data_IF_480399436485
#
_entry.id   IF_480399436485
#
_cell.length_a   1.000
_cell.length_b   1.000
_cell.length_c   1.000
_cell.angle_alpha   90.00
_cell.angle_beta   90.00
_cell.angle_gamma   90.00
#
_symmetry.space_group_name_H-M   'P 1'
#
loop_
_entity.id
_entity.type
_entity.pdbx_description
1 polymer ?
#
# COMPACT_ATOMS: atom_id res chain seq x y z
N UNK A 1 3.27 47.25 -35.51
CA UNK A 1 2.47 46.35 -35.03
C UNK A 1 3.21 45.45 -34.05
N UNK A 2 2.39 45.72 -32.85
CA UNK A 2 2.78 45.81 -31.63
C UNK A 2 2.33 44.91 -30.54
N UNK A 3 2.65 43.54 -30.45
CA UNK A 3 2.08 42.70 -29.60
C UNK A 3 3.03 41.93 -28.42
N UNK A 4 3.08 42.36 -27.21
CA UNK A 4 4.04 42.54 -26.32
C UNK A 4 2.79 41.09 -25.46
N UNK A 5 4.04 40.03 -25.51
CA UNK A 5 3.60 38.90 -24.82
C UNK A 5 4.30 39.38 -23.28
N UNK A 6 3.13 39.50 -22.03
CA UNK A 6 3.46 39.08 -21.32
C UNK A 6 2.90 37.96 -20.49
N UNK A 7 4.23 37.00 -20.00
CA UNK A 7 4.00 35.86 -18.87
C UNK A 7 4.27 36.37 -17.62
N UNK A 8 3.52 35.69 -16.73
CA UNK A 8 3.89 35.99 -15.77
C UNK A 8 4.29 35.53 -14.66
N UNK A 9 5.09 36.08 -14.06
CA UNK A 9 5.79 34.87 -12.73
C UNK A 9 4.92 34.24 -12.02
N UNK A 10 5.67 32.93 -11.97
CA UNK A 10 5.36 31.53 -11.07
C UNK A 10 5.75 31.84 -9.93
N UNK A 11 4.38 32.34 -8.92
CA UNK A 11 4.69 32.20 -7.35
C UNK A 11 5.11 31.11 -6.56
N UNK A 12 6.23 30.94 -6.33
CA UNK A 12 6.73 29.37 -5.83
C UNK A 12 6.31 29.98 -4.02
N UNK A 13 5.11 29.22 -3.77
CA UNK A 13 4.33 29.04 -2.74
C UNK A 13 5.24 28.34 -1.62
N UNK A 14 6.23 28.72 -0.79
CA UNK A 14 6.58 28.51 0.91
C UNK A 14 6.27 26.74 0.92
N UNK A 15 7.44 26.59 1.75
CA UNK A 15 8.11 25.52 2.42
C UNK A 15 8.19 26.26 3.94
N UNK A 16 7.28 26.12 4.63
CA UNK A 16 7.38 25.84 5.97
C UNK A 16 6.19 24.64 6.73
N UNK A 17 6.76 23.95 7.46
CA UNK A 17 5.81 23.33 8.80
C UNK A 17 7.37 22.55 9.30
N UNK A 18 7.84 23.50 9.95
CA UNK A 18 7.71 23.34 11.42
C UNK A 18 7.92 22.05 12.46
N UNK A 19 9.29 22.20 12.89
CA UNK A 19 9.66 21.45 13.90
C UNK A 19 7.79 20.90 14.74
N UNK A 20 7.74 19.95 15.09
CA UNK A 20 6.87 19.90 16.95
C UNK A 20 7.98 19.59 17.42
N UNK A 21 8.44 19.80 18.90
CA UNK A 21 8.80 19.18 19.97
C UNK A 21 7.54 18.20 20.40
N UNK A 22 8.41 17.43 20.82
CA UNK A 22 7.95 16.08 21.61
C UNK A 22 6.87 16.50 23.07
N UNK A 23 5.87 16.60 22.48
CA UNK A 23 4.70 16.04 23.45
C UNK A 23 4.62 14.49 23.58
N UNK A 24 5.06 13.46 24.37
CA UNK A 24 5.17 11.95 24.51
C UNK A 24 3.88 11.76 24.63
N UNK A 25 3.23 11.23 22.98
CA UNK A 25 1.92 10.59 23.38
C UNK A 25 2.53 8.77 23.52
N UNK A 26 1.77 8.40 24.42
CA UNK A 26 2.39 6.70 24.49
C UNK A 26 2.79 6.60 23.28
N UNK A 27 3.99 6.41 22.88
CA UNK A 27 5.04 5.29 21.84
C UNK A 27 4.60 4.30 22.04
N UNK A 28 4.01 2.91 20.55
CA UNK A 28 3.45 1.67 20.72
C UNK A 28 4.56 1.02 21.44
N UNK A 29 4.35 0.75 22.94
CA UNK A 29 5.84 0.38 23.81
C UNK A 29 6.49 -1.20 23.03
N UNK A 30 5.92 -1.91 22.36
CA UNK A 30 6.09 -2.92 21.52
C UNK A 30 8.05 -2.55 20.61
N UNK A 31 8.25 -1.06 20.04
CA UNK A 31 9.37 -0.30 19.44
C UNK A 31 10.66 -0.30 20.03
N UNK A 32 10.09 -0.34 21.16
CA UNK A 32 11.52 0.13 22.45
C UNK A 32 12.01 -1.32 22.03
N UNK A 33 11.99 -2.41 22.62
CA UNK A 33 12.67 -3.69 22.56
C UNK A 33 13.03 -3.97 21.65
N UNK A 34 12.66 -3.57 20.02
CA UNK A 34 13.22 -4.25 19.14
C UNK A 34 12.75 -5.52 18.13
N UNK A 35 11.84 -5.92 18.77
CA UNK A 35 10.87 -6.97 18.28
C UNK A 35 10.04 -6.00 17.54
N UNK A 36 9.75 -6.92 16.17
CA UNK A 36 9.11 -6.84 15.30
C UNK A 36 7.73 -7.05 16.12
N UNK A 37 6.58 -5.98 15.41
CA UNK A 37 4.95 -6.47 15.58
C UNK A 37 4.21 -6.78 14.84
N UNK A 38 3.70 -7.88 14.81
CA UNK A 38 2.67 -8.08 14.11
C UNK A 38 1.20 -8.30 13.87
N UNK A 39 0.46 -7.73 12.85
CA UNK A 39 -0.88 -7.33 13.21
C UNK A 39 -1.53 -8.49 12.06
N UNK A 40 -2.91 -8.57 12.47
CA UNK A 40 -3.71 -9.58 10.76
C UNK A 40 -5.08 -8.45 10.74
N UNK A 41 -5.79 -8.43 9.99
CA UNK A 41 -7.28 -8.10 9.77
C UNK A 41 -7.95 -9.10 10.36
N UNK A 42 -8.72 -8.64 11.42
CA UNK A 42 -9.81 -8.77 12.28
C UNK A 42 -11.08 -8.83 11.60
N UNK A 43 -11.46 -7.68 11.03
CA UNK A 43 -12.73 -7.71 10.39
C UNK A 43 -12.55 -6.75 9.16
N UNK A 44 -13.14 -6.89 8.09
CA UNK A 44 -13.70 -5.79 7.33
C UNK A 44 -14.74 -4.86 7.50
N UNK A 45 -14.47 -3.87 7.46
CA UNK A 45 -15.56 -2.47 7.74
C UNK A 45 -15.99 -2.23 6.03
N UNK A 46 -15.67 -2.27 5.66
CA UNK A 46 -15.47 -1.67 4.01
C UNK A 46 -14.12 -2.16 2.88
N UNK A 47 -14.79 -2.96 1.50
CA UNK A 47 -14.21 -3.22 0.66
C UNK A 47 -14.71 -2.80 -0.40
N UNK A 48 -14.00 -2.14 -1.35
CA UNK A 48 -14.27 -1.66 -2.60
C UNK A 48 -13.73 -1.80 -3.81
N UNK A 49 -13.98 -2.52 -4.93
CA UNK A 49 -13.07 -2.79 -6.19
C UNK A 49 -13.49 -1.30 -6.51
N UNK A 50 -12.59 0.17 -6.64
CA UNK A 50 -11.94 0.78 -7.33
C UNK A 50 -12.33 1.15 -8.85
N UNK A 51 -11.40 -0.35 -9.66
CA UNK A 51 -10.94 -0.36 -10.93
C UNK A 51 -10.61 -1.56 -10.75
N UNK A 52 -11.06 -1.95 -12.05
CA UNK A 52 -11.31 -3.68 -12.86
C UNK A 52 -12.23 -4.37 -12.16
N UNK A 53 -13.16 -5.02 -12.96
CA UNK A 53 -14.76 -5.58 -13.19
C UNK A 53 -15.06 -7.18 -12.94
N UNK A 54 -14.18 -7.93 -12.38
CA UNK A 54 -14.90 -8.68 -11.96
C UNK A 54 -14.42 -9.17 -10.32
N UNK A 55 -16.54 -9.44 -10.19
CA UNK A 55 -16.63 -9.47 -8.74
C UNK A 55 -15.84 -10.98 -7.69
N UNK A 56 -15.73 -11.93 -8.51
CA UNK A 56 -15.23 -12.60 -8.63
C UNK A 56 -13.76 -13.03 -7.36
N UNK A 57 -12.68 -11.62 -8.33
CA UNK A 57 -11.43 -11.34 -8.08
C UNK A 57 -11.67 -10.63 -6.88
N UNK A 58 -12.80 -9.54 -6.33
CA UNK A 58 -13.02 -8.58 -4.73
C UNK A 58 -13.07 -9.98 -4.25
N UNK A 59 -14.08 -11.24 -4.39
CA UNK A 59 -13.85 -11.98 -3.12
C UNK A 59 -12.97 -12.89 -2.91
N UNK A 60 -11.47 -12.94 -3.87
CA UNK A 60 -10.31 -13.57 -3.39
C UNK A 60 -9.48 -13.08 -2.73
N UNK A 61 -9.70 -11.56 -3.55
CA UNK A 61 -8.89 -10.10 -2.66
C UNK A 61 -8.92 -9.84 -0.91
N UNK A 62 -10.15 -10.18 -0.99
CA UNK A 62 -10.70 -9.80 0.67
C UNK A 62 -10.32 -11.16 1.19
N UNK A 63 -10.30 -12.41 0.85
CA UNK A 63 -9.73 -13.38 1.25
C UNK A 63 -8.04 -13.27 1.71
N UNK A 64 -7.51 -12.64 0.45
CA UNK A 64 -6.12 -12.88 0.68
C UNK A 64 -5.82 -11.50 1.69
N UNK A 65 -6.34 -10.07 1.69
CA UNK A 65 -6.46 -9.52 3.01
C UNK A 65 -6.69 -9.94 4.15
N UNK A 66 -7.67 -10.85 4.81
CA UNK A 66 -7.69 -11.38 5.69
C UNK A 66 -7.18 -12.73 6.19
N UNK A 67 -6.43 -13.16 5.11
CA UNK A 67 -5.22 -13.73 5.38
C UNK A 67 -3.69 -13.37 5.55
N UNK A 68 -3.55 -12.15 5.33
CA UNK A 68 -2.22 -11.63 5.68
C UNK A 68 -1.64 -10.90 7.08
N UNK A 69 -0.34 -11.63 7.16
CA UNK A 69 0.23 -11.10 7.96
C UNK A 69 0.85 -9.84 7.94
N UNK A 70 1.01 -8.90 8.51
CA UNK A 70 1.99 -7.44 8.54
C UNK A 70 2.75 -7.53 9.52
N UNK A 71 4.16 -7.10 8.99
CA UNK A 71 5.04 -7.09 10.05
C UNK A 71 5.89 -5.67 10.16
N UNK A 72 5.73 -4.97 10.83
CA UNK A 72 6.21 -3.75 11.03
C UNK A 72 7.81 -3.99 12.29
N UNK A 73 9.19 -3.76 11.61
CA UNK A 73 10.19 -4.14 12.41
C UNK A 73 10.45 -2.60 12.39
N UNK A 74 11.66 -2.85 13.92
CA UNK A 74 12.22 -1.32 14.40
C UNK A 74 12.74 -0.75 13.84
N UNK A 75 13.41 -1.06 12.22
CA UNK A 75 14.52 -0.58 11.22
C UNK A 75 13.64 0.49 10.37
N UNK A 76 12.12 0.70 10.48
CA UNK A 76 11.51 1.30 9.82
C UNK A 76 10.75 0.38 8.74
N UNK A 77 10.75 -1.29 8.52
CA UNK A 77 10.69 -1.61 7.54
C UNK A 77 9.44 -2.18 7.72
N UNK A 78 8.40 -2.52 6.46
CA UNK A 78 7.68 -3.26 6.74
C UNK A 78 7.05 -4.44 5.76
N UNK A 79 6.43 -5.36 6.37
CA UNK A 79 5.94 -6.68 4.98
C UNK A 79 4.34 -6.91 5.10
N UNK A 80 4.33 -6.90 4.13
CA UNK A 80 2.59 -7.54 3.96
C UNK A 80 2.63 -8.99 3.35
N UNK A 81 2.44 -9.90 3.91
CA UNK A 81 2.63 -10.99 3.63
C UNK A 81 0.74 -11.79 3.86
N UNK A 82 0.16 -11.73 2.53
CA UNK A 82 -1.16 -12.52 2.99
C UNK A 82 -0.63 -14.45 2.21
N UNK A 83 -1.55 -15.01 2.68
CA UNK A 83 -0.99 -16.75 3.00
C UNK A 83 -2.23 -17.36 2.16
N UNK A 84 -3.34 -17.28 1.87
CA UNK A 84 -4.36 -17.21 0.60
C UNK A 84 -4.50 -16.69 -0.53
N UNK A 85 -3.99 -18.11 -1.44
CA UNK A 85 -3.97 -17.86 -2.90
C UNK A 85 -3.00 -16.86 -3.37
N UNK A 86 -1.58 -16.95 -3.18
CA UNK A 86 -1.09 -16.01 -3.06
C UNK A 86 -0.04 -16.36 -4.19
N UNK A 87 0.76 -15.53 -5.19
CA UNK A 87 2.03 -15.48 -6.02
C UNK A 87 3.27 -15.76 -5.09
N UNK A 88 4.02 -16.36 -5.01
CA UNK A 88 5.06 -16.57 -4.40
C UNK A 88 6.32 -16.05 -4.89
N UNK A 89 6.42 -15.30 -5.75
CA UNK A 89 7.46 -14.39 -6.56
C UNK A 89 6.71 -12.82 -6.51
N UNK A 90 5.74 -12.57 -5.71
CA UNK A 90 5.39 -11.15 -5.68
C UNK A 90 5.02 -10.82 -4.26
N UNK A 91 4.78 -12.26 -3.03
CA UNK A 91 4.55 -11.97 -1.84
C UNK A 91 5.70 -12.58 -1.14
N UNK A 92 6.31 -12.58 0.10
CA UNK A 92 6.12 -10.58 0.83
C UNK A 92 5.90 -10.03 -0.18
N UNK A 93 5.42 -8.91 -0.12
CA UNK A 93 5.78 -7.45 -0.12
C UNK A 93 6.49 -6.96 0.62
N UNK A 94 7.80 -5.83 0.54
CA UNK A 94 8.44 -5.52 1.34
C UNK A 94 8.40 -3.97 0.96
N UNK A 95 8.02 -2.92 2.18
CA UNK A 95 8.04 -1.85 2.11
C UNK A 95 8.90 -1.06 3.20
N UNK A 96 8.24 0.41 3.63
CA UNK A 96 8.71 1.13 5.01
C UNK A 96 7.15 1.84 5.26
N UNK A 97 7.20 2.14 6.61
CA UNK A 97 6.66 2.85 7.32
C UNK A 97 7.50 3.93 7.92
N UNK A 98 6.60 4.69 8.77
CA UNK A 98 6.51 5.66 10.03
C UNK A 98 5.80 6.20 11.02
N UNK A 99 5.82 5.97 12.15
CA UNK A 99 4.85 7.04 12.96
C UNK A 99 4.79 8.36 13.27
N UNK A 100 3.68 8.45 13.13
CA UNK A 100 3.06 10.07 12.89
C UNK A 100 1.67 10.01 14.18
N UNK A 101 2.34 10.58 15.66
CA UNK A 101 1.22 10.00 16.86
C UNK A 101 0.55 9.11 16.48
N UNK A 102 -0.35 8.83 16.79
CA UNK A 102 -1.22 7.76 16.65
C UNK A 102 -1.53 7.17 15.51
N UNK A 103 -0.54 7.49 14.68
CA UNK A 103 -0.64 6.65 12.96
C UNK A 103 0.29 6.28 12.47
N UNK A 104 0.54 4.99 11.97
CA UNK A 104 1.62 4.38 11.44
C UNK A 104 0.75 4.70 9.85
N UNK A 105 1.78 5.06 8.92
CA UNK A 105 1.65 5.22 7.85
C UNK A 105 2.91 4.20 6.94
N UNK A 106 2.39 3.43 6.49
CA UNK A 106 3.23 2.50 5.47
C UNK A 106 2.94 2.33 4.23
N UNK A 107 3.77 2.16 2.91
CA UNK A 107 3.50 1.74 1.64
C UNK A 107 4.52 0.58 1.50
N UNK A 108 4.62 -0.40 0.62
CA UNK A 108 4.97 -1.07 0.05
C UNK A 108 4.70 -2.19 -1.79
N UNK A 109 5.74 -2.57 -1.89
CA UNK A 109 5.56 -3.01 -3.88
C UNK A 109 6.56 -3.88 -3.81
N UNK A 110 5.84 -4.60 -5.05
CA UNK A 110 6.78 -5.48 -5.44
C UNK A 110 6.12 -5.53 -6.69
N UNK A 111 7.39 -6.60 -7.51
CA UNK A 111 7.07 -7.09 -8.83
C UNK A 111 7.74 -8.15 -9.49
N UNK A 112 6.84 -8.99 -10.19
CA UNK A 112 7.40 -10.11 -10.65
C UNK A 112 7.38 -10.62 -12.22
N UNK A 113 8.08 -10.51 -13.12
CA UNK A 113 8.11 -11.06 -14.40
C UNK A 113 7.24 -12.02 -14.82
N UNK A 114 6.16 -12.07 -16.06
CA UNK A 114 5.74 -12.94 -16.46
C UNK A 114 5.90 -13.90 -17.47
N UNK A 115 6.42 -14.57 -17.71
CA UNK A 115 6.49 -14.78 -19.38
C UNK A 115 7.94 -14.31 -19.63
N UNK A 116 8.25 -13.68 -21.12
CA UNK A 116 9.55 -13.42 -21.19
C UNK A 116 9.23 -11.73 -21.10
N UNK A 117 8.13 -11.16 -21.16
CA UNK A 117 8.19 -9.73 -21.55
C UNK A 117 7.29 -8.95 -20.61
N UNK A 118 6.52 -10.20 -19.48
CA UNK A 118 5.24 -9.28 -18.65
C UNK A 118 5.97 -9.18 -17.97
N UNK A 119 4.81 -8.09 -16.90
CA UNK A 119 5.25 -7.83 -15.42
C UNK A 119 3.86 -7.77 -14.85
N UNK A 120 4.34 -8.77 -13.81
CA UNK A 120 2.86 -8.03 -12.45
C UNK A 120 3.98 -7.34 -11.53
N UNK A 121 2.64 -6.51 -10.97
CA UNK A 121 2.77 -5.51 -9.84
C UNK A 121 1.95 -5.34 -8.82
N UNK A 122 2.52 -5.15 -7.59
CA UNK A 122 0.81 -5.54 -6.48
C UNK A 122 1.90 -4.01 -5.54
N UNK A 123 1.44 -3.49 -4.77
CA UNK A 123 1.17 -1.60 -4.49
C UNK A 123 0.35 -1.92 -3.40
N UNK A 124 0.51 -1.33 -2.70
CA UNK A 124 -0.54 -0.88 -1.12
C UNK A 124 0.55 0.48 -0.22
N UNK A 125 -0.66 1.10 0.20
CA UNK A 125 -0.50 2.36 0.47
C UNK A 125 -1.73 2.62 1.61
N UNK A 126 -1.22 2.65 2.77
CA UNK A 126 -2.08 2.72 3.90
C UNK A 126 -1.81 3.55 5.38
N UNK A 127 -2.97 3.20 6.07
CA UNK A 127 -2.44 4.60 7.91
C UNK A 127 -3.42 3.41 8.71
N UNK A 128 -2.96 3.31 9.54
CA UNK A 128 -3.62 2.55 10.55
C UNK A 128 -3.44 3.79 11.81
N UNK A 129 -4.59 3.77 12.19
CA UNK A 129 -4.90 4.30 13.41
C UNK A 129 -5.74 4.08 14.79
N UNK A 130 -4.49 4.07 15.24
CA UNK A 130 -4.44 3.79 16.70
C UNK A 130 -4.95 4.40 17.83
N UNK A 131 -5.87 5.75 17.37
CA UNK A 131 -6.37 6.55 18.41
C UNK A 131 -7.92 5.68 19.18
N UNK A 132 -8.19 4.74 18.48
CA UNK A 132 -9.44 3.99 19.18
C UNK A 132 -8.65 2.78 19.76
N UNK A 133 -9.28 1.96 20.84
CA UNK A 133 -9.26 0.96 21.98
C UNK A 133 -9.15 -0.19 20.13
N UNK A 134 -9.41 -0.20 19.49
CA UNK A 134 -9.50 -1.40 18.51
C UNK A 134 -8.82 -0.56 17.11
N UNK A 135 -6.92 -0.50 17.03
CA UNK A 135 -6.94 -0.08 15.47
C UNK A 135 -7.38 -0.59 14.33
N UNK A 136 -7.53 0.94 13.50
CA UNK A 136 -8.61 0.58 12.61
C UNK A 136 -7.41 1.22 11.12
N UNK A 137 -7.11 -0.24 10.13
CA UNK A 137 -6.33 0.47 8.97
C UNK A 137 -7.43 1.02 7.55
N UNK A 138 -6.95 2.02 7.05
CA UNK A 138 -7.57 2.18 5.89
C UNK A 138 -6.59 2.14 4.73
N UNK A 139 -6.74 1.35 3.45
CA UNK A 139 -5.69 1.02 2.73
C UNK A 139 -6.21 0.99 1.09
N UNK A 140 -5.61 1.24 0.65
CA UNK A 140 -5.04 1.25 -1.03
C UNK A 140 -4.18 -0.20 -1.29
N UNK A 141 -4.95 -0.98 -2.18
CA UNK A 141 -4.49 -2.03 -2.74
C UNK A 141 -4.43 -2.02 -4.21
N UNK A 142 -3.07 -1.90 -5.33
CA UNK A 142 -3.27 -1.77 -6.62
C UNK A 142 -2.90 -2.74 -6.93
N UNK A 143 -3.00 -4.18 -8.22
CA UNK A 143 -2.72 -5.18 -8.83
C UNK A 143 -2.70 -4.85 -10.36
N UNK A 144 -1.43 -4.95 -10.61
CA UNK A 144 -1.28 -4.80 -12.32
C UNK A 144 -0.44 -5.83 -13.08
N UNK A 145 -1.06 -5.95 -14.35
CA UNK A 145 0.13 -6.96 -15.14
C UNK A 145 -0.45 -6.50 -16.86
N UNK A 146 0.87 -6.81 -17.12
CA UNK A 146 1.07 -6.15 -18.55
C UNK A 146 1.95 -7.52 -19.37
N UNK A 147 1.25 -6.99 -20.37
CA UNK A 147 2.15 -8.41 -21.06
C UNK A 147 2.47 -7.51 -22.70
N UNK A 148 4.01 -7.85 -23.39
CA UNK A 148 4.25 -7.32 -24.69
C UNK A 148 4.54 -8.02 -25.97
N UNK A 149 4.32 -8.91 -26.66
CA UNK A 149 4.81 -9.53 -27.51
C UNK A 149 4.66 -8.67 -28.81
N UNK A 150 5.54 -9.46 -29.86
CA UNK A 150 5.54 -9.25 -31.25
C UNK A 150 5.41 -10.78 -32.11
N UNK A 151 4.58 -10.36 -32.74
CA UNK A 151 3.50 -11.68 -33.44
C UNK A 151 3.33 -10.92 -35.31
N UNK A 152 4.60 -11.86 -36.29
CA UNK A 152 5.19 -11.26 -37.34
C UNK A 152 5.14 -10.15 -37.27
N UNK A 153 5.79 -9.21 -36.60
CA UNK A 153 6.28 -7.57 -37.00
C UNK A 153 5.64 -7.32 -36.14
N UNK A 154 4.14 -7.07 -35.87
CA UNK A 154 2.70 -6.88 -35.21
C UNK A 154 3.60 -6.63 -33.68
N UNK A 155 3.10 -5.77 -33.13
CA UNK A 155 3.50 -4.95 -31.93
C UNK A 155 2.38 -5.66 -31.49
N UNK A 156 2.01 -6.72 -30.30
CA UNK A 156 0.84 -6.91 -29.48
C UNK A 156 1.07 -6.07 -27.59
N UNK A 157 0.04 -5.21 -26.93
CA UNK A 157 0.19 -5.16 -25.55
C UNK A 157 -0.81 -5.17 -24.89
N UNK A 158 -1.05 -5.83 -24.04
CA UNK A 158 -2.22 -5.99 -23.02
C UNK A 158 -1.85 -5.59 -21.94
N UNK A 159 -2.68 -4.94 -20.97
CA UNK A 159 -2.70 -4.66 -19.81
C UNK A 159 -3.96 -5.12 -18.65
N UNK A 160 -3.89 -4.94 -17.40
CA UNK A 160 -5.16 -5.16 -16.51
C UNK A 160 -4.26 -4.28 -15.16
N UNK A 161 -5.39 -3.35 -14.84
CA UNK A 161 -5.73 -2.92 -13.65
C UNK A 161 -6.64 -3.41 -12.80
N UNK A 162 -6.15 -3.69 -11.27
CA UNK A 162 -7.17 -3.89 -10.36
C UNK A 162 -6.98 -2.89 -9.13
N UNK A 163 -8.02 -1.77 -8.55
CA UNK A 163 -7.89 -1.13 -7.39
C UNK A 163 -8.74 -1.50 -6.50
N UNK A 164 -8.59 -1.62 -5.36
CA UNK A 164 -9.07 -1.88 -3.80
C UNK A 164 -9.15 -1.05 -3.11
N UNK A 165 -10.47 -0.42 -2.33
CA UNK A 165 -10.09 0.20 -0.97
C UNK A 165 -10.88 -0.71 -0.12
N UNK A 166 -9.90 -0.41 1.04
CA UNK A 166 -9.97 -1.34 2.08
C UNK A 166 -10.20 -0.64 3.85
N UNK A 167 -10.59 -1.04 4.42
CA UNK A 167 -11.20 -0.71 5.86
C UNK A 167 -11.37 -1.78 6.56
N UNK A 168 -10.67 -2.04 7.92
CA UNK A 168 -10.82 -3.33 8.53
C UNK A 168 -10.18 -2.57 9.66
N UNK A 169 -10.84 -3.68 10.69
CA UNK A 169 -9.73 -3.63 12.12
C UNK A 169 -8.71 -4.56 12.06
N UNK A 170 -7.79 -4.13 13.08
CA UNK A 170 -6.85 -5.09 13.39
C UNK A 170 -6.60 -5.77 14.80
N UNK A 171 -5.80 -6.98 14.56
CA UNK A 171 -5.74 -7.62 16.20
C UNK A 171 -3.94 -7.61 16.21
N UNK A 172 -3.45 -7.80 17.21
CA UNK A 172 -1.93 -7.91 16.91
C UNK A 172 -2.11 -9.70 17.22
N UNK A 173 -1.09 -10.16 16.51
CA UNK A 173 -0.59 -11.30 16.79
C UNK A 173 0.75 -11.86 17.01
N UNK A 174 0.75 -12.90 18.16
CA UNK A 174 1.33 -13.17 18.95
C UNK A 174 2.18 -14.53 18.70
#
# INVERSE_FOLDING_TARGET
MTRKMIRTPMILALLAALLLAAFGLPQPVAAQNGAPVFFAADRILSYEQVRGGNPQWTQNSARRFMSAIWQFNADGTFYFAPTYDVRSDLYPMMGRYQVQGSQVIFSAASSAQIGYTGLATAMIDGVIDFSQDTPVVTMSWINTSGSAAVIRGIPFSGGSTTSYQIQATLATVQ
#
